data_IF_298221960581
#
_entry.id   IF_298221960581
#
_cell.length_a   1.000
_cell.length_b   1.000
_cell.length_c   1.000
_cell.angle_alpha   90.00
_cell.angle_beta   90.00
_cell.angle_gamma   90.00
#
_symmetry.space_group_name_H-M   'P 1'
#
loop_
_entity.id
_entity.type
_entity.pdbx_description
1 polymer ?
#
# COMPACT_ATOMS: atom_id res chain seq x y z
N UNK A 1 3.18 12.25 -6.24
CA UNK A 1 3.16 12.60 -7.74
C UNK A 1 2.27 12.92 -8.63
N UNK A 2 2.24 14.14 -9.20
CA UNK A 2 1.25 15.18 -9.97
C UNK A 2 0.76 13.60 -11.19
N UNK A 3 -0.72 13.73 -11.37
CA UNK A 3 -1.18 13.43 -12.48
C UNK A 3 -0.22 13.52 -13.86
N UNK A 4 -0.10 12.89 -14.94
CA UNK A 4 0.74 12.62 -15.36
C UNK A 4 2.19 12.96 -15.86
N UNK A 5 2.83 13.05 -14.56
CA UNK A 5 4.30 13.25 -14.26
C UNK A 5 5.18 12.16 -14.69
N UNK A 6 5.81 12.35 -16.20
CA UNK A 6 6.83 10.93 -16.21
C UNK A 6 8.07 11.64 -14.92
N UNK A 7 7.59 10.13 -14.45
CA UNK A 7 8.78 9.69 -13.79
C UNK A 7 10.18 8.94 -14.03
N UNK A 8 11.65 9.62 -13.57
CA UNK A 8 12.59 9.35 -13.59
C UNK A 8 13.33 8.54 -12.38
N UNK A 9 13.03 7.14 -11.99
CA UNK A 9 13.75 7.07 -10.64
C UNK A 9 15.12 7.52 -10.42
N UNK A 10 16.19 7.46 -11.28
CA UNK A 10 17.18 7.38 -11.40
C UNK A 10 17.64 9.32 -10.93
N UNK A 11 16.56 9.97 -11.11
CA UNK A 11 16.62 11.67 -10.73
C UNK A 11 16.18 11.81 -9.21
N UNK A 12 15.50 10.54 -8.63
CA UNK A 12 14.89 10.47 -7.40
C UNK A 12 15.76 10.34 -6.82
N UNK A 13 15.71 10.57 -5.29
CA UNK A 13 16.83 10.45 -3.94
C UNK A 13 15.87 9.14 -3.25
N UNK A 14 17.06 7.84 -3.12
CA UNK A 14 16.70 6.87 -2.43
C UNK A 14 16.78 7.31 -0.91
N UNK A 15 17.49 8.05 -0.86
CA UNK A 15 18.07 8.44 0.78
C UNK A 15 17.65 10.07 0.77
N UNK A 16 17.03 10.48 1.58
CA UNK A 16 17.00 12.08 1.97
C UNK A 16 17.73 12.32 3.52
N UNK A 17 17.79 13.50 4.03
CA UNK A 17 18.20 14.05 5.46
C UNK A 17 17.18 13.53 6.18
N UNK A 18 17.61 13.23 7.42
CA UNK A 18 17.17 12.35 8.36
C UNK A 18 15.92 13.37 8.93
N UNK A 19 14.53 13.10 8.56
CA UNK A 19 13.43 13.60 8.83
C UNK A 19 13.51 14.09 11.11
N UNK A 20 14.70 13.77 11.86
CA UNK A 20 14.64 13.28 12.99
C UNK A 20 16.10 13.45 13.43
N UNK A 21 16.55 14.02 14.57
CA UNK A 21 17.95 14.23 14.94
C UNK A 21 18.48 13.07 15.83
N UNK A 22 17.96 12.42 16.53
CA UNK A 22 18.06 11.86 17.20
C UNK A 22 17.13 9.74 17.08
N UNK A 23 17.58 8.71 17.28
CA UNK A 23 16.59 7.51 17.72
C UNK A 23 15.44 8.01 18.63
N UNK A 24 15.53 8.61 19.75
CA UNK A 24 14.70 9.25 20.85
C UNK A 24 13.52 9.99 20.02
N UNK A 25 13.97 10.93 18.94
CA UNK A 25 13.28 12.00 18.94
C UNK A 25 12.39 11.23 17.47
N UNK A 26 12.87 10.06 16.53
CA UNK A 26 12.23 9.65 15.98
C UNK A 26 11.39 8.60 16.51
N UNK A 27 11.42 7.70 17.46
CA UNK A 27 10.49 7.42 18.62
C UNK A 27 9.09 8.45 18.99
N UNK A 28 9.87 9.11 19.56
CA UNK A 28 8.94 10.15 19.63
C UNK A 28 7.33 10.56 18.89
N UNK A 29 8.05 11.16 17.47
CA UNK A 29 7.77 11.79 16.45
C UNK A 29 6.50 10.46 15.80
N UNK A 30 7.12 9.13 15.94
CA UNK A 30 6.53 8.16 14.84
C UNK A 30 5.17 7.42 16.24
N UNK A 31 5.79 8.37 17.45
CA UNK A 31 4.74 7.53 18.48
C UNK A 31 3.20 8.32 18.49
N UNK A 32 3.96 9.73 18.33
CA UNK A 32 2.71 10.58 18.04
C UNK A 32 1.78 10.22 17.02
N UNK A 33 2.64 10.09 15.63
CA UNK A 33 1.70 9.39 14.31
C UNK A 33 0.66 8.22 14.76
N UNK A 34 1.02 7.26 15.39
CA UNK A 34 0.59 6.27 15.93
C UNK A 34 -0.69 6.59 15.91
N UNK A 35 -0.19 7.19 17.32
CA UNK A 35 -1.66 7.75 18.55
C UNK A 35 -2.68 8.25 17.85
N UNK A 36 -2.38 9.47 16.56
CA UNK A 36 -3.04 10.28 16.42
C UNK A 36 -3.63 9.32 15.05
N UNK A 37 -3.35 7.92 13.97
CA UNK A 37 -3.90 7.54 13.25
C UNK A 37 -5.05 6.65 13.89
N UNK A 38 -4.46 5.82 15.12
CA UNK A 38 -5.42 5.09 15.67
C UNK A 38 -6.76 6.01 16.17
N UNK A 39 -6.45 7.49 16.46
CA UNK A 39 -7.98 8.09 16.76
C UNK A 39 -8.41 8.63 15.48
N UNK A 40 -7.81 8.41 14.54
CA UNK A 40 -8.29 8.49 12.98
C UNK A 40 -9.21 7.46 12.75
N UNK A 41 -8.61 6.26 13.05
CA UNK A 41 -9.01 5.04 12.43
C UNK A 41 -10.28 4.52 13.44
N UNK A 42 -10.20 5.09 14.53
CA UNK A 42 -11.51 5.08 15.23
C UNK A 42 -12.83 5.65 14.74
N UNK A 43 -12.66 6.66 14.50
CA UNK A 43 -13.03 7.69 13.45
C UNK A 43 -13.39 6.96 12.17
N UNK A 44 -13.00 6.59 11.73
CA UNK A 44 -13.46 6.47 10.99
C UNK A 44 -14.38 5.16 10.56
N UNK A 45 -13.99 4.54 11.65
CA UNK A 45 -15.00 2.58 12.01
C UNK A 45 -16.17 3.33 11.94
N UNK A 46 -16.25 4.26 13.34
CA UNK A 46 -17.54 4.94 13.57
C UNK A 46 -18.41 5.47 12.54
N UNK A 47 -17.78 6.61 11.63
CA UNK A 47 -18.46 7.26 10.63
C UNK A 47 -18.76 6.34 9.39
N UNK A 48 -18.28 5.42 9.65
CA UNK A 48 -18.73 4.15 8.55
C UNK A 48 -19.37 4.40 7.11
N UNK A 49 -18.64 5.62 6.42
CA UNK A 49 -18.97 6.08 5.20
C UNK A 49 -17.98 5.84 4.29
N UNK A 50 -16.58 5.59 4.48
CA UNK A 50 -15.62 6.05 4.06
C UNK A 50 -14.74 4.44 3.85
N UNK A 51 -13.65 3.78 2.70
CA UNK A 51 -12.94 2.69 3.70
C UNK A 51 -11.42 2.96 2.66
N UNK A 52 -10.20 2.90 3.70
CA UNK A 52 -9.08 3.59 2.88
C UNK A 52 -8.51 2.19 2.41
N UNK A 53 -7.53 2.15 1.20
CA UNK A 53 -6.39 0.91 0.47
C UNK A 53 -5.73 1.35 0.16
N UNK A 54 -4.58 1.05 1.38
CA UNK A 54 -3.31 1.29 1.25
C UNK A 54 -2.39 0.04 0.33
N UNK A 55 -1.84 0.33 -0.45
CA UNK A 55 -1.24 -0.31 -1.71
C UNK A 55 0.55 -0.13 -1.30
N UNK A 56 1.25 -1.26 -1.30
CA UNK A 56 2.42 -1.04 -1.08
C UNK A 56 3.38 -1.85 -2.25
N UNK A 57 4.23 -1.50 -3.13
CA UNK A 57 5.13 -1.74 -3.87
C UNK A 57 6.53 -1.23 -3.42
N UNK A 58 7.00 -2.64 -4.07
CA UNK A 58 8.81 -2.37 -3.77
C UNK A 58 9.40 -3.12 -4.16
N UNK A 59 10.64 -3.37 -4.72
CA UNK A 59 12.26 -4.15 -4.86
C UNK A 59 11.70 -5.01 -3.94
N UNK A 60 12.46 -6.25 -3.87
CA UNK A 60 12.56 -7.00 -2.24
C UNK A 60 13.92 -6.09 -1.11
N UNK A 61 13.48 -6.86 -0.51
CA UNK A 61 13.89 -6.30 0.56
C UNK A 61 14.36 -4.54 0.69
N UNK A 62 13.04 -3.59 0.04
CA UNK A 62 12.67 -2.53 0.28
C UNK A 62 12.29 -2.46 2.10
N UNK A 63 11.84 -3.20 2.72
CA UNK A 63 11.21 -3.18 4.02
C UNK A 63 9.90 -2.65 3.85
N UNK A 64 8.83 -3.33 2.94
CA UNK A 64 6.97 -3.15 3.04
C UNK A 64 6.72 -4.05 3.93
N UNK A 65 6.80 -4.95 4.89
CA UNK A 65 6.58 -5.86 6.10
C UNK A 65 7.17 -4.92 7.05
N UNK A 66 8.04 -4.09 7.38
CA UNK A 66 8.87 -3.38 8.71
C UNK A 66 7.92 -1.81 8.60
N UNK A 67 7.43 -1.30 7.01
CA UNK A 67 6.78 0.12 7.70
C UNK A 67 5.50 -0.03 7.89
N UNK A 68 4.79 -1.04 6.99
CA UNK A 68 3.12 -1.69 7.59
C UNK A 68 3.61 -2.08 9.46
N UNK A 69 4.45 -2.75 9.93
CA UNK A 69 4.39 -3.69 11.04
C UNK A 69 4.65 -1.86 12.03
N UNK A 70 5.14 -0.79 11.51
CA UNK A 70 5.78 0.10 12.57
C UNK A 70 4.68 1.12 12.38
N UNK A 71 4.16 1.65 11.03
CA UNK A 71 3.27 2.22 11.09
C UNK A 71 1.50 2.02 11.72
N UNK A 72 0.92 0.70 11.20
CA UNK A 72 0.02 0.49 12.02
C UNK A 72 0.21 -0.29 13.57
N UNK A 73 1.05 0.02 14.20
CA UNK A 73 1.06 -0.55 15.30
C UNK A 73 0.46 -0.33 16.53
N UNK A 74 -0.13 0.67 16.69
CA UNK A 74 -1.85 1.47 17.48
C UNK A 74 -2.39 1.17 16.80
N UNK A 75 -3.26 0.76 15.45
CA UNK A 75 -4.17 0.23 15.11
C UNK A 75 -5.00 -0.20 15.97
N UNK A 76 -6.18 -0.17 15.90
CA UNK A 76 -7.21 -1.65 16.47
C UNK A 76 -7.56 -2.99 15.44
N UNK A 77 -6.74 -3.63 15.76
CA UNK A 77 -7.12 -5.46 14.19
C UNK A 77 -8.42 -5.43 14.37
N UNK A 78 -9.59 -4.91 14.45
CA UNK A 78 -10.61 -4.93 13.73
C UNK A 78 -11.31 -4.12 12.80
N UNK A 79 -10.88 -2.95 13.11
CA UNK A 79 -10.67 -1.77 11.72
C UNK A 79 -9.96 -2.17 10.53
N UNK A 80 -8.53 -2.80 11.08
CA UNK A 80 -7.57 -3.12 10.09
C UNK A 80 -7.37 -5.02 8.90
N UNK A 81 -7.24 -4.86 7.89
CA UNK A 81 -6.57 -5.60 7.57
C UNK A 81 -5.78 -5.61 6.33
N UNK A 82 -4.71 -6.62 6.22
CA UNK A 82 -3.33 -6.61 6.10
C UNK A 82 -3.19 -7.96 5.10
N UNK A 83 -3.37 -7.98 3.99
CA UNK A 83 -2.98 -9.35 2.54
C UNK A 83 -1.69 -9.18 1.98
N UNK A 84 -0.77 -9.92 1.88
CA UNK A 84 0.17 -10.21 0.85
C UNK A 84 -0.11 -10.99 0.07
N UNK A 85 0.26 -10.50 -1.15
CA UNK A 85 -0.16 -11.15 -2.62
C UNK A 85 0.90 -11.55 -2.89
N UNK A 86 1.35 -13.00 -3.00
CA UNK A 86 2.25 -13.94 -3.19
C UNK A 86 2.00 -14.28 -4.63
N UNK A 87 2.64 -15.01 -5.52
CA UNK A 87 2.20 -15.91 -7.29
C UNK A 87 0.75 -16.48 -6.93
N UNK A 88 -0.15 -16.00 -7.77
CA UNK A 88 -1.22 -16.79 -8.11
C UNK A 88 -1.45 -18.31 -7.83
N UNK A 89 -2.43 -18.47 -7.14
CA UNK A 89 -2.97 -19.88 -7.00
C UNK A 89 -3.56 -19.80 -8.20
N UNK A 90 -3.55 -21.50 -8.56
CA UNK A 90 -4.46 -22.27 -9.98
C UNK A 90 -6.09 -21.28 -10.38
N UNK A 91 -6.36 -21.70 -8.77
CA UNK A 91 -8.26 -20.75 -8.75
C UNK A 91 -7.62 -19.61 -8.89
N UNK A 92 -6.58 -18.65 -8.88
CA UNK A 92 -6.96 -17.76 -9.14
C UNK A 92 -6.31 -16.67 -10.34
N UNK A 93 -5.35 -17.96 -11.16
CA UNK A 93 -5.46 -17.69 -12.59
C UNK A 93 -6.45 -18.56 -13.59
N UNK A 94 -8.05 -18.82 -12.90
CA UNK A 94 -9.12 -19.24 -13.80
C UNK A 94 -9.75 -18.03 -14.00
N UNK A 95 -9.23 -17.08 -13.15
CA UNK A 95 -9.89 -15.43 -13.19
C UNK A 95 -9.15 -14.02 -13.59
N UNK A 96 -10.10 -13.10 -13.97
CA UNK A 96 -9.25 -11.80 -14.31
C UNK A 96 -8.24 -11.42 -13.40
N UNK A 97 -7.03 -10.92 -13.78
CA UNK A 97 -6.08 -10.84 -12.66
C UNK A 97 -6.25 -9.52 -11.62
N UNK A 98 -7.72 -9.03 -11.68
CA UNK A 98 -8.53 -8.24 -10.29
C UNK A 98 -9.16 -8.91 -9.63
N UNK A 99 -9.64 -10.02 -9.94
CA UNK A 99 -10.73 -10.86 -9.35
C UNK A 99 -9.93 -11.29 -7.86
N UNK A 100 -8.78 -11.80 -7.29
CA UNK A 100 -8.18 -12.16 -6.27
C UNK A 100 -7.91 -10.60 -5.09
N UNK A 101 -7.56 -9.49 -5.92
CA UNK A 101 -7.63 -8.47 -4.88
C UNK A 101 -9.18 -7.78 -4.63
N UNK A 102 -10.24 -7.92 -5.89
CA UNK A 102 -11.21 -7.26 -5.36
C UNK A 102 -11.88 -7.94 -4.41
N UNK A 103 -12.04 -9.52 -3.66
CA UNK A 103 -12.50 -10.09 -2.82
C UNK A 103 -11.67 -9.73 -1.23
N UNK A 104 -11.00 -8.78 -1.35
CA UNK A 104 -9.88 -8.82 -0.14
C UNK A 104 -9.95 -7.35 0.11
N UNK A 105 -11.01 -6.33 -0.82
CA UNK A 105 -11.30 -4.82 -0.45
C UNK A 105 -11.88 -4.43 0.86
N UNK A 106 -11.27 -3.78 1.10
CA UNK A 106 -11.98 -2.97 2.57
C UNK A 106 -13.09 -2.35 2.65
N UNK A 107 -14.16 -3.27 4.07
CA UNK A 107 -15.08 -2.97 4.14
C UNK A 107 -15.25 -1.30 4.41
N UNK A 108 -16.60 -0.46 4.61
CA UNK A 108 -16.51 1.09 4.68
C UNK A 108 -16.54 1.09 6.20
N UNK A 109 -15.63 2.12 6.66
CA UNK A 109 -14.89 1.78 8.44
C UNK A 109 -13.11 1.30 8.28
N UNK A 110 -13.24 0.62 7.15
CA UNK A 110 -11.83 -0.14 7.50
C UNK A 110 -10.92 0.58 6.77
N UNK A 111 -9.47 -0.20 7.12
CA UNK A 111 -8.29 0.10 6.30
C UNK A 111 -7.98 -1.32 6.06
N UNK A 112 -7.86 -1.12 4.53
CA UNK A 112 -7.18 -2.68 3.99
C UNK A 112 -6.27 -2.02 3.68
N UNK A 113 -4.90 -3.20 4.00
CA UNK A 113 -3.99 -3.12 3.54
C UNK A 113 -3.50 -4.21 2.25
N UNK A 114 -2.72 -3.53 1.02
CA UNK A 114 -2.01 -4.17 0.24
C UNK A 114 -0.64 -4.31 0.41
N UNK A 115 -0.25 -5.49 0.65
CA UNK A 115 1.55 -5.89 0.78
C UNK A 115 1.93 -6.65 -0.69
N UNK A 116 1.80 -5.69 -1.56
CA UNK A 116 1.95 -5.60 -2.99
C UNK A 116 0.45 -6.00 -3.65
N UNK A 117 -0.44 -6.17 -5.00
CA UNK A 117 -1.29 -5.82 -5.22
C UNK A 117 -1.60 -6.13 -7.03
N UNK A 118 -2.66 -5.79 -7.38
CA UNK A 118 -2.95 -5.84 -8.37
C UNK A 118 -1.80 -5.34 -10.04
N UNK A 119 -1.02 -4.71 -9.18
CA UNK A 119 0.11 -3.60 -9.47
C UNK A 119 1.33 -4.97 -10.23
N UNK A 120 1.39 -6.08 -9.58
CA UNK A 120 2.24 -7.10 -9.79
C UNK A 120 1.89 -7.50 -11.18
N UNK A 121 0.84 -7.48 -11.48
CA UNK A 121 0.72 -7.86 -13.22
C UNK A 121 1.52 -6.86 -13.95
N UNK A 122 1.74 -5.71 -13.87
CA UNK A 122 2.26 -4.65 -14.81
C UNK A 122 3.94 -4.34 -14.18
N UNK A 123 3.77 -5.22 -13.26
CA UNK A 123 5.36 -5.18 -12.83
C UNK A 123 6.20 -6.25 -12.95
N UNK A 124 5.49 -7.41 -12.03
CA UNK A 124 6.70 -8.36 -12.41
C UNK A 124 6.26 -9.37 -13.53
N UNK A 125 4.86 -9.27 -14.09
CA UNK A 125 4.75 -9.73 -15.47
C UNK A 125 5.10 -9.32 -16.79
N UNK A 126 5.69 -7.64 -15.95
CA UNK A 126 6.11 -7.15 -17.43
C UNK A 126 7.69 -7.11 -17.54
N UNK A 127 8.61 -8.19 -16.43
CA UNK A 127 9.87 -8.40 -16.31
C UNK A 127 9.51 -9.53 -17.31
N UNK A 128 8.67 -10.56 -16.57
CA UNK A 128 8.46 -11.91 -17.13
C UNK A 128 7.74 -12.21 -17.61
N UNK A 129 7.82 -11.91 -18.87
CA UNK A 129 6.34 -11.93 -19.93
C UNK A 129 5.42 -13.26 -20.41
N UNK A 130 6.31 -14.08 -19.90
CA UNK A 130 5.90 -15.23 -20.09
C UNK A 130 5.01 -15.89 -18.84
N UNK A 131 4.94 -15.11 -17.81
CA UNK A 131 3.84 -15.49 -17.32
C UNK A 131 2.45 -15.00 -17.42
N UNK A 132 1.94 -14.19 -18.64
CA UNK A 132 0.84 -14.07 -19.76
C UNK A 132 0.25 -14.97 -20.41
N UNK A 133 1.14 -15.81 -20.58
CA UNK A 133 0.50 -17.38 -21.08
C UNK A 133 0.52 -18.24 -20.25
N UNK A 134 0.14 -17.87 -18.97
CA UNK A 134 -0.09 -19.01 -17.95
C UNK A 134 -1.57 -18.49 -17.55
N UNK A 135 -2.13 -17.23 -17.57
CA UNK A 135 -3.09 -17.05 -17.11
C UNK A 135 -4.74 -16.92 -17.58
N UNK A 136 -4.41 -17.51 -19.21
CA UNK A 136 -5.52 -18.40 -19.75
C UNK A 136 -6.15 -17.06 -20.61
N UNK A 137 -5.72 -15.96 -20.75
CA UNK A 137 -5.87 -15.07 -21.82
C UNK A 137 -5.84 -15.27 -23.07
N UNK A 138 -7.14 -15.00 -24.07
CA UNK A 138 -7.28 -15.36 -25.31
C UNK A 138 -6.69 -14.63 -26.09
N UNK A 139 -5.61 -15.91 -26.90
CA UNK A 139 -4.61 -15.02 -27.90
C UNK A 139 -4.97 -13.97 -28.65
N UNK A 140 -6.34 -13.70 -28.96
CA UNK A 140 -6.35 -12.42 -30.10
C UNK A 140 -6.08 -10.56 -28.97
N UNK A 141 -6.09 -11.22 -27.44
CA UNK A 141 -5.79 -10.23 -26.23
C UNK A 141 -4.54 -10.13 -25.78
N UNK A 142 -3.33 -11.17 -26.17
CA UNK A 142 -2.46 -11.17 -26.16
C UNK A 142 -1.15 -10.17 -27.28
N UNK A 143 -2.00 -9.30 -27.07
CA UNK A 143 -1.09 -8.39 -28.43
C UNK A 143 -0.10 -7.74 -27.53
N UNK A 144 1.40 -7.57 -27.67
CA UNK A 144 2.39 -7.03 -26.61
C UNK A 144 2.48 -5.64 -26.63
N UNK A 145 2.05 -5.19 -27.95
CA UNK A 145 2.01 -3.44 -28.11
C UNK A 145 0.95 -3.06 -27.14
N UNK A 146 0.07 -4.11 -27.10
CA UNK A 146 -1.32 -2.76 -26.28
C UNK A 146 -1.55 -3.56 -24.97
N UNK A 147 -1.11 -4.84 -24.61
CA UNK A 147 -1.48 -5.90 -23.51
C UNK A 147 -1.19 -4.62 -21.98
N UNK A 148 -0.16 -3.71 -21.91
CA UNK A 148 0.15 -3.21 -21.10
C UNK A 148 -1.12 -2.04 -20.89
N UNK A 149 -1.10 -1.08 -21.88
CA UNK A 149 -1.89 -0.34 -21.89
C UNK A 149 -3.23 -0.09 -21.78
N UNK A 150 -3.75 -1.73 -22.10
CA UNK A 150 -4.87 -1.79 -21.46
C UNK A 150 -5.06 -2.79 -20.09
N UNK A 151 -3.74 -2.97 -19.77
CA UNK A 151 -3.72 -3.36 -17.91
C UNK A 151 -3.88 -2.12 -17.23
N UNK A 152 -3.03 -0.96 -17.51
CA UNK A 152 -3.23 0.72 -17.35
C UNK A 152 -4.39 0.44 -17.38
N UNK A 153 -4.94 1.01 -17.85
CA UNK A 153 -6.74 1.29 -18.49
C UNK A 153 -7.50 0.82 -17.54
N UNK A 154 -7.67 -0.71 -17.03
CA UNK A 154 -8.06 -1.40 -16.44
C UNK A 154 -7.98 -1.18 -14.56
N UNK A 155 -6.79 -0.78 -14.66
CA UNK A 155 -6.62 -0.50 -13.18
C UNK A 155 -7.18 0.33 -12.75
N UNK A 156 -6.90 1.93 -13.99
CA UNK A 156 -6.98 3.09 -14.03
C UNK A 156 -8.76 3.50 -13.36
N UNK A 157 -9.51 2.46 -14.72
CA UNK A 157 -10.54 2.28 -14.04
C UNK A 157 -11.57 1.58 -12.92
N UNK A 158 -10.87 0.37 -12.58
CA UNK A 158 -10.81 0.42 -10.78
C UNK A 158 -11.09 0.96 -9.80
N UNK A 159 -9.76 1.35 -9.84
CA UNK A 159 -9.52 2.77 -9.05
C UNK A 159 -10.21 3.70 -8.73
N UNK A 160 -10.93 3.83 -10.10
CA UNK A 160 -11.74 5.42 -10.26
C UNK A 160 -13.40 4.78 -9.75
N UNK A 161 -13.54 3.61 -9.72
CA UNK A 161 -14.90 3.49 -9.67
C UNK A 161 -15.01 3.01 -8.23
N UNK A 162 -13.50 2.14 -7.41
CA UNK A 162 -13.84 2.13 -5.65
C UNK A 162 -13.75 4.33 -5.38
N UNK A 163 -13.26 4.70 -5.73
CA UNK A 163 -13.23 6.20 -5.56
C UNK A 163 -14.25 6.63 -5.57
N UNK A 164 -15.13 6.37 -6.55
CA UNK A 164 -16.86 7.00 -6.78
C UNK A 164 -17.53 6.40 -5.57
N UNK A 165 -17.05 5.32 -4.82
CA UNK A 165 -17.96 4.14 -4.36
C UNK A 165 -17.68 4.67 -2.74
N UNK A 166 -16.14 5.62 -2.49
CA UNK A 166 -16.00 5.95 -1.24
C UNK A 166 -15.05 4.91 -0.40
N UNK A 167 -13.96 4.70 -0.93
CA UNK A 167 -12.67 4.12 -1.19
C UNK A 167 -11.37 4.95 -1.35
N UNK A 168 -10.83 5.47 -0.76
CA UNK A 168 -9.41 6.21 -1.01
C UNK A 168 -8.47 5.54 -0.42
N UNK A 169 -7.63 5.29 -1.74
CA UNK A 169 -6.75 4.70 -2.76
C UNK A 169 -5.63 5.59 -2.19
N UNK A 170 -3.80 5.11 -1.67
CA UNK A 170 -3.16 5.06 -1.38
C UNK A 170 -1.86 4.71 -1.98
N UNK A 171 -1.31 5.32 -2.54
CA UNK A 171 -0.66 3.96 -3.57
C UNK A 171 1.15 4.24 -2.87
N UNK A 172 2.17 3.46 -2.30
CA UNK A 172 3.42 3.84 -1.68
C UNK A 172 4.21 2.77 -2.64
N UNK A 173 5.38 3.48 -2.89
CA UNK A 173 6.60 3.03 -4.34
C UNK A 173 7.71 3.31 -2.94
N UNK A 174 8.29 1.65 -2.23
CA UNK A 174 9.28 2.54 -1.52
C UNK A 174 10.39 2.49 -2.65
N UNK A 175 11.03 3.18 -2.84
CA UNK A 175 11.99 3.63 -3.61
C UNK A 175 14.09 3.60 -2.82
N UNK A 176 13.94 1.87 -3.14
CA UNK A 176 15.02 1.48 -2.61
C UNK A 176 16.71 2.27 -3.60
N UNK A 177 17.39 1.89 -2.96
CA UNK A 177 18.77 2.21 -3.66
C UNK A 177 19.35 0.83 -3.99
N UNK A 178 19.85 0.10 -5.13
CA UNK A 178 20.49 -1.19 -5.61
C UNK A 178 21.65 -1.77 -4.42
N UNK A 179 22.33 -0.75 -3.89
CA UNK A 179 22.95 -1.01 -3.18
C UNK A 179 22.63 -1.39 -1.52
N UNK A 180 21.63 -0.13 -0.95
CA UNK A 180 21.46 -0.71 0.43
C UNK A 180 20.47 -1.72 0.27
N UNK A 181 20.11 -2.31 -1.03
CA UNK A 181 19.04 -3.94 -1.15
C UNK A 181 20.36 -5.00 -0.73
N UNK A 182 21.61 -4.94 -1.49
CA UNK A 182 22.53 -5.65 -1.17
C UNK A 182 23.05 -5.60 0.19
N UNK A 183 23.25 -4.89 0.75
CA UNK A 183 23.45 -4.52 2.52
C UNK A 183 22.25 -5.40 3.06
N UNK A 184 21.07 -5.35 2.66
CA UNK A 184 19.94 -5.95 3.63
C UNK A 184 19.80 -7.19 3.53
N UNK A 185 20.82 -8.04 2.07
CA UNK A 185 20.36 -8.94 1.29
C UNK A 185 21.62 -9.73 2.19
N UNK A 186 22.78 -9.38 2.21
CA UNK A 186 23.76 -9.77 3.27
C UNK A 186 23.43 -10.01 4.95
N UNK A 187 22.63 -8.78 5.28
CA UNK A 187 22.40 -8.66 6.73
C UNK A 187 20.91 -9.64 7.41
N UNK A 188 20.01 -10.63 6.05
CA UNK A 188 19.50 -11.30 6.10
C UNK A 188 19.98 -12.51 6.12
N UNK A 189 21.29 -12.86 5.32
CA UNK A 189 21.86 -13.84 5.44
C UNK A 189 23.07 -14.22 6.93
N UNK A 190 23.53 -13.26 7.33
CA UNK A 190 23.48 -13.11 8.60
C UNK A 190 23.15 -13.60 9.67
N UNK A 191 22.05 -13.21 9.64
CA UNK A 191 20.54 -13.19 10.69
C UNK A 191 20.37 -14.49 10.47
N UNK A 192 20.35 -15.42 11.83
CA UNK A 192 19.55 -17.15 11.28
C UNK A 192 17.81 -16.90 11.64
N UNK A 193 17.75 -16.03 12.33
CA UNK A 193 16.10 -15.37 12.30
C UNK A 193 15.44 -14.79 10.77
N UNK A 194 16.22 -14.39 9.97
CA UNK A 194 15.75 -14.07 8.67
C UNK A 194 16.16 -15.10 7.74
N UNK A 195 17.47 -15.41 7.77
CA UNK A 195 18.09 -16.35 6.65
C UNK A 195 17.38 -16.78 5.55
N UNK A 196 15.75 -17.44 6.32
CA UNK A 196 14.71 -18.40 5.92
C UNK A 196 14.10 -17.41 4.85
N UNK A 197 13.98 -16.42 4.57
CA UNK A 197 13.26 -15.39 3.87
C UNK A 197 14.30 -14.88 2.28
N UNK A 198 15.40 -15.57 2.59
CA UNK A 198 16.09 -15.01 1.40
C UNK A 198 16.51 -16.67 0.38
N UNK A 199 16.98 -16.56 -0.79
CA UNK A 199 17.20 -17.45 -1.53
C UNK A 199 17.84 -17.25 -2.98
N UNK A 200 18.09 -18.48 -3.61
CA UNK A 200 18.64 -18.02 -5.03
C UNK A 200 17.79 -17.20 -6.40
N UNK A 201 16.24 -17.46 -5.82
CA UNK A 201 15.24 -16.25 -6.80
C UNK A 201 15.60 -15.05 -6.26
N UNK A 202 16.04 -14.20 -4.86
CA UNK A 202 16.27 -12.65 -4.60
C UNK A 202 17.12 -12.20 -5.69
N UNK A 203 18.54 -13.27 -5.69
CA UNK A 203 19.85 -12.84 -6.64
C UNK A 203 18.96 -12.97 -8.18
N UNK A 204 18.44 -13.62 -8.73
CA UNK A 204 17.84 -13.62 -10.14
C UNK A 204 17.16 -12.16 -10.37
N UNK A 205 16.54 -12.03 -9.72
CA UNK A 205 15.13 -10.76 -9.50
C UNK A 205 15.71 -9.45 -9.68
N UNK A 206 17.56 -9.52 -8.80
CA UNK A 206 18.09 -8.42 -8.51
C UNK A 206 19.00 -8.45 -9.68
N UNK A 207 19.09 -9.07 -10.46
CA UNK A 207 19.92 -9.04 -11.82
C UNK A 207 19.17 -8.57 -12.86
N UNK A 208 18.10 -8.57 -13.01
CA UNK A 208 16.94 -7.91 -13.79
C UNK A 208 16.62 -6.47 -13.18
N UNK A 209 17.08 -5.55 -12.58
CA UNK A 209 16.93 -4.46 -11.60
C UNK A 209 16.24 -3.69 -12.35
N UNK A 210 17.79 -3.73 -13.49
CA UNK A 210 16.64 -1.94 -14.83
C UNK A 210 15.56 -2.26 -15.36
N UNK A 211 15.27 -3.70 -15.84
CA UNK A 211 13.84 -3.80 -16.13
C UNK A 211 12.66 -3.59 -15.09
N UNK A 212 12.94 -3.76 -13.69
CA UNK A 212 11.81 -3.35 -12.30
C UNK A 212 12.27 -1.70 -12.56
N UNK A 213 12.97 -1.19 -12.71
CA UNK A 213 13.46 0.02 -12.43
C UNK A 213 11.85 1.04 -13.73
N UNK A 214 12.23 0.09 -14.71
CA UNK A 214 11.83 0.68 -16.04
C UNK A 214 10.06 0.50 -16.07
N UNK A 215 9.94 -0.62 -15.51
CA UNK A 215 8.38 -1.12 -15.18
C UNK A 215 7.84 -0.55 -14.38
N UNK A 216 8.33 0.21 -13.03
CA UNK A 216 7.91 0.87 -11.94
C UNK A 216 7.86 2.07 -12.78
N UNK A 217 8.96 2.97 -13.58
CA UNK A 217 8.64 4.50 -13.72
C UNK A 217 7.56 4.58 -14.64
N UNK A 218 7.52 3.58 -15.80
CA UNK A 218 6.08 3.48 -16.62
C UNK A 218 4.74 3.22 -15.68
N UNK A 219 4.58 2.39 -14.48
CA UNK A 219 3.64 2.30 -14.17
C UNK A 219 3.00 3.43 -12.89
N UNK A 220 4.25 4.03 -12.65
CA UNK A 220 3.71 5.24 -12.04
C UNK A 220 3.31 6.24 -12.73
N UNK A 221 3.43 6.26 -13.72
CA UNK A 221 3.91 7.57 -14.58
C UNK A 221 2.00 7.39 -15.29
N UNK A 222 1.78 6.32 -15.62
CA UNK A 222 0.45 5.95 -15.98
C UNK A 222 -0.43 6.05 -15.10
N UNK A 223 -0.09 5.14 -14.18
CA UNK A 223 -1.43 5.24 -12.95
C UNK A 223 -1.27 6.36 -11.80
N UNK A 224 -0.48 7.41 -11.79
CA UNK A 224 -0.88 8.21 -10.76
C UNK A 224 -2.01 9.07 -11.45
N UNK A 225 -2.97 9.09 -10.17
CA UNK A 225 -4.04 9.70 -10.64
C UNK A 225 -4.38 10.58 -9.18
N UNK A 226 -5.29 11.81 -9.52
CA UNK A 226 -6.30 12.31 -8.04
C UNK A 226 -7.01 11.38 -6.94
N UNK A 227 -7.51 10.66 -7.62
CA UNK A 227 -8.03 9.64 -7.22
C UNK A 227 -7.26 8.39 -6.27
N UNK A 228 -6.38 8.34 -6.61
CA UNK A 228 -5.04 7.30 -6.25
C UNK A 228 -3.85 7.61 -6.91
N UNK A 229 -3.29 8.63 -6.15
CA UNK A 229 -2.28 9.02 -5.96
C UNK A 229 -0.70 8.03 -5.83
N UNK A 230 0.87 7.92 -6.22
CA UNK A 230 1.42 7.39 -5.83
C UNK A 230 2.20 8.12 -5.28
N UNK A 231 2.99 7.56 -4.04
CA UNK A 231 3.99 8.36 -3.51
C UNK A 231 5.48 7.57 -3.69
N UNK A 232 6.37 8.36 -4.20
CA UNK A 232 7.64 7.69 -4.32
C UNK A 232 8.27 7.85 -2.94
N UNK A 233 8.68 6.80 -1.82
CA UNK A 233 9.36 7.00 -0.96
C UNK A 233 10.58 6.75 -0.78
N UNK A 234 11.70 7.57 -0.30
CA UNK A 234 12.90 7.22 -0.30
C UNK A 234 13.14 6.34 1.46
N UNK A 235 13.51 5.08 0.37
CA UNK A 235 13.77 3.83 1.34
C UNK A 235 14.67 3.54 1.83
N UNK A 236 15.81 4.13 1.91
CA UNK A 236 17.25 3.61 2.32
C UNK A 236 17.08 3.97 3.21
N UNK A 237 16.77 5.01 4.44
CA UNK A 237 16.49 5.06 5.37
C UNK A 237 15.13 4.69 6.14
N UNK A 238 14.58 3.43 7.04
CA UNK A 238 13.56 3.07 7.38
C UNK A 238 12.92 3.67 8.32
N UNK A 239 13.70 4.74 9.22
CA UNK A 239 13.11 6.04 10.09
C UNK A 239 12.40 6.57 9.27
N UNK A 240 13.13 7.16 8.17
CA UNK A 240 12.25 8.69 6.94
C UNK A 240 10.96 7.63 6.43
N UNK A 241 11.46 6.73 5.54
CA UNK A 241 10.28 5.79 5.56
C UNK A 241 8.82 5.65 6.00
N UNK A 242 9.01 5.31 7.61
CA UNK A 242 8.04 5.07 8.27
C UNK A 242 7.21 6.79 8.49
N UNK A 243 8.32 7.56 8.78
CA UNK A 243 7.71 8.95 9.00
C UNK A 243 7.03 9.56 8.15
N UNK A 244 7.52 9.44 7.18
CA UNK A 244 6.72 9.94 5.58
C UNK A 244 5.76 8.97 5.41
N UNK A 245 4.86 7.34 5.12
CA UNK A 245 4.29 6.87 5.16
C UNK A 245 3.29 7.14 6.12
N UNK A 246 3.84 7.20 7.13
CA UNK A 246 2.69 7.68 8.48
C UNK A 246 1.75 9.35 8.55
N UNK A 247 2.82 9.90 8.12
CA UNK A 247 2.28 11.41 7.61
C UNK A 247 1.45 11.19 6.48
N UNK A 248 1.40 10.80 5.90
CA UNK A 248 0.53 10.72 4.05
C UNK A 248 -0.70 9.85 4.89
N UNK A 249 -0.76 8.89 5.48
CA UNK A 249 -1.68 8.08 5.88
C UNK A 249 -3.05 9.33 6.89
N UNK A 250 -1.86 9.93 7.58
CA UNK A 250 -2.85 10.99 8.45
C UNK A 250 -3.63 12.05 7.69
N UNK A 251 -2.63 12.56 6.97
CA UNK A 251 -3.48 13.79 5.98
C UNK A 251 -4.22 13.39 5.23
N UNK A 252 -4.17 12.47 4.86
CA UNK A 252 -5.75 11.48 4.30
C UNK A 252 -6.22 11.77 4.87
N UNK A 253 -6.33 10.61 6.25
CA UNK A 253 -7.48 10.70 6.85
C UNK A 253 -8.27 12.07 7.04
N UNK A 254 -7.15 12.72 7.85
CA UNK A 254 -7.59 14.38 8.13
C UNK A 254 -8.62 15.18 7.34
N UNK A 255 -8.05 15.09 5.50
CA UNK A 255 -8.95 15.52 4.69
C UNK A 255 -10.55 14.73 4.31
N UNK A 256 -10.88 14.05 5.22
CA UNK A 256 -12.03 12.78 4.86
C UNK A 256 -13.17 13.96 5.84
N UNK A 257 -12.65 14.61 7.11
CA UNK A 257 -13.61 15.81 7.95
C UNK A 257 -14.21 15.02 8.45
N UNK A 258 -13.84 13.51 8.80
CA UNK A 258 -15.07 12.43 9.74
C UNK A 258 -15.09 12.95 10.70
N UNK A 259 -16.88 12.92 11.06
CA UNK A 259 -17.21 13.08 12.58
C UNK A 259 -17.72 11.73 13.50
N UNK A 260 -18.17 11.66 14.47
CA UNK A 260 -18.97 10.50 15.15
C UNK A 260 -20.58 10.93 14.81
N UNK A 261 -21.46 9.85 14.57
CA UNK A 261 -22.62 9.77 14.87
C UNK A 261 -23.44 10.49 15.67
N UNK A 262 -24.22 11.29 15.48
CA UNK A 262 -24.78 11.62 16.09
C UNK A 262 -25.46 11.36 16.76
N UNK A 263 -26.47 10.73 17.65
CA UNK A 263 -28.33 10.86 17.87
C UNK A 263 -29.17 11.24 17.71
N UNK A 264 -30.06 10.76 17.14
CA UNK A 264 -31.93 11.47 16.94
C UNK A 264 -31.76 12.04 18.40
N UNK A 265 -32.90 13.08 18.27
CA UNK A 265 -33.17 13.56 19.58
C UNK A 265 -33.87 12.44 20.22
N UNK A 266 -34.68 11.35 19.58
CA UNK A 266 -35.61 10.53 20.29
C UNK A 266 -34.55 9.15 21.31
N UNK A 267 -33.19 9.18 20.04
CA UNK A 267 -32.17 8.13 20.84
C UNK A 267 -31.33 8.65 21.49
N UNK A 268 -31.01 10.36 21.86
CA UNK A 268 -30.49 10.76 22.44
C UNK A 268 -31.10 10.31 24.08
N UNK A 269 -32.93 10.89 23.93
CA UNK A 269 -33.73 10.91 25.19
C UNK A 269 -33.78 8.89 25.77
N UNK A 270 -33.93 8.09 25.21
CA UNK A 270 -33.52 6.93 24.96
C UNK A 270 -32.57 6.70 25.47
N UNK A 271 -31.00 7.09 25.59
CA UNK A 271 -29.77 6.94 26.22
C UNK A 271 -29.91 7.60 27.30
N UNK A 272 -30.83 8.84 27.74
CA UNK A 272 -30.85 9.34 29.09
C UNK A 272 -32.10 8.35 30.24
N UNK A 273 -32.92 7.86 29.62
CA UNK A 273 -32.96 6.81 30.10
C UNK A 273 -32.76 5.90 30.75
N UNK A 274 -31.60 5.37 29.91
CA UNK A 274 -31.45 3.92 29.81
C UNK A 274 -30.43 4.12 31.09
N UNK A 275 -29.43 5.57 30.91
CA UNK A 275 -28.22 6.11 32.01
C UNK A 275 -29.31 6.13 33.27
N UNK A 276 -30.14 6.59 33.34
CA UNK A 276 -30.86 6.95 34.57
C UNK A 276 -31.17 5.08 35.49
N UNK A 277 -31.65 3.81 34.52
CA UNK A 277 -31.64 2.97 35.06
C UNK A 277 -30.51 2.11 35.74
N UNK A 278 -29.00 2.39 35.14
CA UNK A 278 -27.93 1.95 35.18
C UNK A 278 -27.13 2.12 36.30
N UNK A 279 -27.66 3.45 36.51
CA UNK A 279 -27.18 4.37 37.72
C UNK A 279 -28.22 3.97 38.88
N UNK A 280 -29.26 3.10 39.09
CA UNK A 280 -29.53 2.48 40.48
C UNK A 280 -29.14 1.69 40.75
#
# INVERSE_FOLDING_TARGET
MQPGEKVNLKKRRTRIKPCYKSKEQYQEILGEHIKELSAQQSLLYAYNRYSVLLIFQAMDAAGKDGAIKHVMSGINPQGCQVFSFKQPSAEELEHDFLWRTTRLLPERGRIGIFNRSYYEEVLIVRVHPEILNTQGIPEELLNEKTVWEERYHSILDFEKHLHRNGTRIIKFYLHLSQEEQRERFIARIDKPEKNWKFGQGDIKERNLWEHYMKAYETCLSETSTKHGPWYVVPADDKGNARLIISQVILDTLKVLKMSYPEPTKARRKELLSIRKLLAK
#
